data_IF_689294994825
#
_entry.id   IF_689294994825
#
_cell.length_a   1.000
_cell.length_b   1.000
_cell.length_c   1.000
_cell.angle_alpha   90.00
_cell.angle_beta   90.00
_cell.angle_gamma   90.00
#
_symmetry.space_group_name_H-M   'P 1'
#
loop_
_entity.id
_entity.type
_entity.pdbx_description
1 polymer ?
#
# COMPACT_ATOMS: atom_id res chain seq x y z
N UNK A 1 0.60 4.93 27.26
CA UNK A 1 0.49 5.09 28.80
C UNK A 1 1.06 5.64 29.93
N UNK A 2 -0.31 6.85 30.33
CA UNK A 2 0.95 7.62 31.27
C UNK A 2 0.76 6.58 32.58
N UNK A 3 2.45 6.71 33.55
CA UNK A 3 2.58 6.13 34.20
C UNK A 3 2.15 6.62 35.50
N UNK A 4 1.62 7.99 36.23
CA UNK A 4 0.99 8.31 36.86
C UNK A 4 -0.28 8.32 37.33
N UNK A 5 -0.90 8.55 36.58
CA UNK A 5 -2.61 7.19 36.45
C UNK A 5 -2.53 5.66 36.65
N UNK A 6 -1.58 5.47 36.23
CA UNK A 6 -1.30 3.91 36.07
C UNK A 6 -0.69 3.54 37.80
N UNK A 7 0.10 4.04 38.19
CA UNK A 7 0.32 4.26 39.58
C UNK A 7 -0.57 4.12 40.83
N UNK A 8 -0.98 5.31 40.39
CA UNK A 8 -2.05 5.76 40.86
C UNK A 8 -3.47 4.42 41.12
N UNK A 9 -4.01 3.91 40.06
CA UNK A 9 -4.75 2.69 39.88
C UNK A 9 -4.31 1.25 40.12
N UNK A 10 -2.87 1.04 40.40
CA UNK A 10 -2.55 -0.24 40.19
C UNK A 10 -0.99 -0.45 41.71
N UNK A 11 -0.37 0.95 41.41
CA UNK A 11 0.73 0.94 42.66
C UNK A 11 1.86 0.01 42.39
N UNK A 12 2.01 -0.57 41.28
CA UNK A 12 3.09 -1.52 40.28
C UNK A 12 3.83 -1.27 39.55
N UNK A 13 4.58 -1.78 39.37
CA UNK A 13 5.98 -1.22 38.20
C UNK A 13 4.98 -2.06 36.76
N UNK A 14 4.74 -1.29 35.72
CA UNK A 14 4.11 -2.04 34.68
C UNK A 14 4.40 -3.30 33.95
N UNK A 15 5.94 -3.21 33.86
CA UNK A 15 6.59 -4.30 33.25
C UNK A 15 7.01 -5.53 34.26
N UNK A 16 7.70 -4.96 35.34
CA UNK A 16 7.91 -6.30 36.27
C UNK A 16 6.95 -6.72 37.21
N UNK A 17 5.76 -6.27 37.36
CA UNK A 17 4.89 -5.78 38.64
C UNK A 17 5.21 -6.12 40.22
N UNK A 18 6.59 -5.24 40.38
CA UNK A 18 7.11 -4.76 41.64
C UNK A 18 6.31 -3.32 42.05
N UNK A 19 6.06 -3.30 43.43
CA UNK A 19 5.81 -2.38 43.84
C UNK A 19 6.64 -0.61 43.68
N UNK A 20 5.81 -0.38 43.39
CA UNK A 20 6.58 1.43 42.65
C UNK A 20 5.76 2.27 43.23
N UNK A 21 6.41 3.18 44.23
CA UNK A 21 5.57 4.39 44.24
C UNK A 21 5.86 5.52 42.91
N UNK A 22 4.96 6.59 43.34
CA UNK A 22 5.73 7.80 42.49
C UNK A 22 6.66 8.71 42.88
N UNK A 23 7.13 8.52 43.71
CA UNK A 23 8.60 9.14 44.65
C UNK A 23 9.88 8.71 43.72
N UNK A 24 9.60 7.44 43.65
CA UNK A 24 10.66 6.58 42.96
C UNK A 24 11.15 7.14 41.55
N UNK A 25 10.15 7.86 41.07
CA UNK A 25 10.11 8.07 39.61
C UNK A 25 11.40 9.26 39.11
N UNK A 26 11.88 9.03 38.25
CA UNK A 26 13.10 9.85 37.85
C UNK A 26 12.47 10.79 36.87
N UNK A 27 12.35 11.99 37.09
CA UNK A 27 12.06 12.93 35.75
C UNK A 27 13.24 12.75 35.15
N UNK A 28 12.77 13.06 33.58
CA UNK A 28 14.08 13.27 32.96
C UNK A 28 14.09 14.33 32.22
N UNK A 29 15.06 14.85 31.87
CA UNK A 29 14.71 16.60 31.30
C UNK A 29 15.55 16.11 29.97
N UNK A 30 14.86 16.49 28.57
CA UNK A 30 15.00 16.31 27.34
C UNK A 30 15.52 18.43 26.73
N UNK A 31 16.47 18.10 26.30
CA UNK A 31 16.88 19.64 25.53
C UNK A 31 17.06 19.64 24.15
N UNK A 32 15.68 21.13 23.86
CA UNK A 32 15.27 21.02 22.80
C UNK A 32 15.97 22.17 22.18
N UNK A 33 16.40 22.10 20.22
CA UNK A 33 16.63 22.67 19.74
C UNK A 33 15.68 24.32 19.54
N UNK A 34 16.53 25.15 18.96
CA UNK A 34 15.51 26.43 18.49
C UNK A 34 14.67 26.22 17.56
N UNK A 35 14.15 24.97 16.99
CA UNK A 35 13.39 24.60 16.01
C UNK A 35 12.31 23.95 16.80
N UNK A 36 12.44 23.10 17.80
CA UNK A 36 11.67 22.56 18.61
C UNK A 36 12.19 20.97 18.92
N UNK A 37 12.86 20.40 18.17
CA UNK A 37 13.44 19.35 18.01
C UNK A 37 14.02 18.91 19.27
N UNK A 38 14.48 17.54 19.56
CA UNK A 38 14.93 17.35 20.96
C UNK A 38 15.99 16.91 20.08
N UNK A 39 17.03 17.63 21.27
CA UNK A 39 18.93 16.87 21.25
C UNK A 39 19.57 16.66 22.58
N UNK A 40 20.65 16.17 21.67
CA UNK A 40 22.05 16.09 23.00
C UNK A 40 22.60 17.20 22.83
N UNK A 41 22.19 18.13 24.50
CA UNK A 41 22.67 19.43 24.75
C UNK A 41 24.29 19.59 24.81
N UNK A 42 25.11 18.35 24.26
CA UNK A 42 26.54 18.45 24.27
C UNK A 42 27.31 18.33 22.77
N UNK A 43 26.19 17.78 21.97
CA UNK A 43 26.59 17.22 20.49
C UNK A 43 25.64 18.19 19.52
N UNK A 44 24.94 19.01 20.36
CA UNK A 44 23.63 19.75 19.71
C UNK A 44 23.18 18.61 18.50
N UNK A 45 23.48 17.33 18.54
CA UNK A 45 22.80 16.59 17.63
C UNK A 45 21.55 16.10 18.24
N UNK A 46 20.68 16.28 17.09
CA UNK A 46 19.10 15.55 17.12
C UNK A 46 19.22 14.11 17.26
N UNK A 47 18.18 14.15 18.23
CA UNK A 47 17.71 12.67 18.57
C UNK A 47 16.93 12.16 17.45
N UNK A 48 17.78 11.22 16.79
CA UNK A 48 16.70 10.28 16.02
C UNK A 48 16.25 8.69 16.46
N UNK A 49 16.10 7.93 15.45
CA UNK A 49 15.02 6.53 15.68
C UNK A 49 16.54 6.00 15.59
N UNK A 50 17.97 6.21 15.33
CA UNK A 50 18.70 5.29 15.17
C UNK A 50 19.59 5.85 16.14
N UNK A 51 19.49 7.19 16.83
CA UNK A 51 20.31 7.55 17.73
C UNK A 51 20.56 6.63 19.05
N UNK A 52 21.37 6.23 19.95
CA UNK A 52 21.67 5.73 21.17
C UNK A 52 21.85 6.82 21.89
N UNK A 53 20.60 6.50 22.89
CA UNK A 53 20.01 7.54 23.77
C UNK A 53 20.41 7.06 25.07
N UNK A 54 20.97 7.88 26.46
CA UNK A 54 21.08 7.53 27.03
C UNK A 54 20.85 8.68 28.40
N UNK A 55 20.49 8.10 29.43
CA UNK A 55 19.97 8.91 30.82
C UNK A 55 20.75 9.04 32.05
N UNK A 56 21.33 10.17 33.02
CA UNK A 56 21.76 10.10 34.27
C UNK A 56 20.99 9.80 34.86
N UNK A 57 20.89 8.82 35.96
CA UNK A 57 20.09 7.71 36.90
C UNK A 57 19.91 9.72 38.35
N UNK A 58 21.15 10.10 38.34
CA UNK A 58 20.96 11.24 39.68
C UNK A 58 20.56 12.40 39.03
N UNK A 59 21.18 12.99 37.84
CA UNK A 59 20.73 14.10 37.18
C UNK A 59 18.82 14.06 36.33
N UNK A 60 18.91 13.05 36.06
CA UNK A 60 17.85 13.02 35.31
C UNK A 60 17.86 13.56 33.43
N UNK A 61 19.03 14.10 33.36
CA UNK A 61 19.22 14.45 31.95
C UNK A 61 19.69 13.53 31.28
N UNK A 62 19.46 13.86 29.57
CA UNK A 62 19.32 13.09 28.59
C UNK A 62 20.70 13.32 27.80
N UNK A 63 21.33 12.15 26.62
CA UNK A 63 22.35 12.30 26.11
C UNK A 63 22.62 11.35 25.37
N UNK A 64 23.17 11.62 24.18
CA UNK A 64 23.79 10.79 23.11
C UNK A 64 25.16 9.69 24.06
N UNK A 65 24.67 8.84 23.60
CA UNK A 65 25.50 7.75 24.13
C UNK A 65 27.04 7.76 23.45
N UNK A 66 26.97 8.30 22.32
CA UNK A 66 28.61 8.71 22.22
C UNK A 66 29.18 9.90 22.84
N UNK A 67 28.85 10.64 23.29
CA UNK A 67 28.73 12.23 24.05
C UNK A 67 29.29 11.73 25.14
N UNK A 68 28.77 10.88 25.85
CA UNK A 68 28.70 10.09 27.33
C UNK A 68 29.93 9.11 26.93
N UNK A 69 30.29 8.45 26.03
CA UNK A 69 31.75 7.43 25.54
C UNK A 69 32.52 8.31 25.36
N UNK A 70 32.76 9.09 24.56
CA UNK A 70 34.02 10.14 24.52
C UNK A 70 34.21 10.51 25.42
N UNK A 71 33.28 11.43 26.47
CA UNK A 71 33.88 12.23 27.19
C UNK A 71 34.05 12.16 29.21
N UNK A 72 33.26 10.80 29.03
CA UNK A 72 33.47 10.29 30.57
C UNK A 72 33.77 9.18 30.41
N UNK A 73 33.45 8.25 29.86
CA UNK A 73 33.76 6.38 29.53
C UNK A 73 35.46 6.65 28.97
N UNK A 74 35.43 6.67 28.16
CA UNK A 74 37.14 7.18 27.69
C UNK A 74 38.26 7.81 28.38
N UNK A 75 37.93 8.64 28.60
CA UNK A 75 38.39 9.59 30.00
C UNK A 75 38.48 9.24 31.44
N UNK A 76 37.67 8.14 31.67
CA UNK A 76 37.40 7.77 32.81
C UNK A 76 37.12 9.17 33.70
N UNK A 77 36.10 9.89 33.67
CA UNK A 77 35.89 10.94 33.55
C UNK A 77 34.71 11.00 34.29
N UNK A 78 33.93 10.72 35.78
CA UNK A 78 32.45 10.33 36.33
C UNK A 78 31.80 11.40 36.78
N UNK A 79 31.57 12.54 36.08
CA UNK A 79 31.69 13.58 36.53
C UNK A 79 30.35 14.08 34.62
N UNK A 80 28.73 14.33 35.33
CA UNK A 80 27.68 14.57 34.61
C UNK A 80 28.02 16.18 33.54
N UNK A 81 27.97 15.87 32.66
CA UNK A 81 28.30 16.50 31.13
C UNK A 81 27.69 18.16 31.12
N UNK A 82 26.61 18.29 32.34
CA UNK A 82 26.14 19.69 32.30
C UNK A 82 26.37 20.38 33.90
N UNK A 83 26.02 19.79 34.83
CA UNK A 83 25.79 20.34 36.51
C UNK A 83 27.18 19.66 36.83
N UNK A 84 28.37 18.92 36.41
CA UNK A 84 29.52 18.11 36.86
C UNK A 84 29.22 17.34 38.45
N UNK A 85 27.68 16.84 38.67
CA UNK A 85 27.62 15.98 39.26
C UNK A 85 27.99 14.58 39.39
N UNK A 86 29.02 14.11 40.39
CA UNK A 86 29.58 12.65 40.16
C UNK A 86 28.09 11.94 39.80
N UNK A 87 28.82 10.55 38.90
CA UNK A 87 27.66 10.01 38.94
C UNK A 87 28.46 8.16 38.45
N UNK A 88 27.90 7.25 38.68
CA UNK A 88 28.72 5.97 38.42
C UNK A 88 27.88 5.11 37.10
N UNK A 89 28.65 4.17 36.22
CA UNK A 89 28.24 3.57 35.43
C UNK A 89 26.93 2.77 35.83
N UNK A 90 27.01 2.40 36.66
CA UNK A 90 25.68 1.96 36.94
C UNK A 90 24.06 3.20 36.80
N UNK A 91 24.63 4.41 37.55
CA UNK A 91 23.36 4.76 37.38
C UNK A 91 23.21 5.80 35.92
N UNK A 92 23.83 4.68 34.52
CA UNK A 92 23.61 5.12 33.05
C UNK A 92 22.80 4.07 32.73
N UNK A 93 21.51 4.81 32.62
CA UNK A 93 20.03 4.33 32.01
C UNK A 93 19.72 4.14 30.50
N UNK A 94 19.87 3.22 29.92
CA UNK A 94 20.03 3.30 28.44
C UNK A 94 18.20 3.50 28.21
N UNK A 95 18.14 4.39 27.27
CA UNK A 95 16.48 4.71 26.86
C UNK A 95 16.36 3.93 25.53
N UNK A 96 17.38 4.07 24.36
CA UNK A 96 17.06 3.96 23.55
C UNK A 96 18.47 3.13 22.81
N UNK A 97 18.60 1.67 22.21
CA UNK A 97 19.66 1.40 21.79
C UNK A 97 19.68 0.92 20.61
N UNK A 98 19.91 1.69 19.33
CA UNK A 98 19.13 1.08 18.01
C UNK A 98 20.23 -0.51 17.44
N UNK A 99 21.33 -0.71 18.22
CA UNK A 99 22.04 -1.73 17.85
C UNK A 99 22.14 -3.24 18.90
N UNK A 100 21.39 -2.87 19.82
CA UNK A 100 20.15 -4.55 20.20
C UNK A 100 19.20 -4.20 19.74
N UNK A 101 18.94 -5.28 19.26
CA UNK A 101 17.60 -5.52 19.68
C UNK A 101 16.68 -6.12 20.63
N UNK A 102 16.49 -5.36 21.13
CA UNK A 102 15.71 -5.07 22.51
C UNK A 102 14.90 -6.42 22.60
N UNK A 103 15.67 -7.52 23.28
CA UNK A 103 14.39 -8.89 23.59
C UNK A 103 13.20 -8.66 24.94
N UNK A 104 13.30 -7.34 24.76
CA UNK A 104 11.80 -7.10 25.48
C UNK A 104 10.53 -7.76 25.01
N UNK A 105 10.37 -9.06 25.16
CA UNK A 105 8.89 -9.52 24.57
C UNK A 105 7.60 -8.94 25.07
N UNK A 106 7.13 -8.10 24.70
CA UNK A 106 5.73 -7.31 24.85
C UNK A 106 4.63 -8.09 25.53
N UNK A 107 4.95 -9.10 25.42
CA UNK A 107 3.79 -10.34 25.50
C UNK A 107 4.13 -10.78 27.14
N UNK A 108 5.26 -10.48 27.65
CA UNK A 108 6.18 -10.98 28.73
C UNK A 108 5.80 -9.77 30.56
N UNK A 109 5.45 -8.77 29.83
CA UNK A 109 5.06 -7.50 30.68
C UNK A 109 3.83 -7.40 31.55
N UNK A 110 3.83 -7.22 33.00
CA UNK A 110 2.80 -7.91 33.70
C UNK A 110 1.26 -7.11 33.92
N UNK A 111 1.21 -6.04 33.25
CA UNK A 111 0.57 -5.61 32.56
C UNK A 111 -0.44 -5.68 31.57
N UNK A 112 0.57 -6.67 30.39
CA UNK A 112 -0.14 -7.38 29.82
C UNK A 112 -0.21 -8.76 29.93
N UNK A 113 0.03 -9.79 30.46
CA UNK A 113 -0.61 -10.46 30.90
C UNK A 113 -1.56 -10.77 31.94
N UNK A 114 -1.56 -9.89 32.85
CA UNK A 114 -2.99 -9.42 33.64
C UNK A 114 -4.28 -8.46 33.06
N UNK A 115 -3.85 -8.44 31.54
CA UNK A 115 -4.76 -7.19 31.19
C UNK A 115 -5.23 -6.05 32.09
N UNK A 116 -4.24 -5.78 32.33
CA UNK A 116 -4.38 -4.40 33.30
C UNK A 116 -4.52 -3.07 32.49
N UNK A 117 -5.53 -2.67 32.03
CA UNK A 117 -5.54 -1.34 31.29
C UNK A 117 -6.05 -0.65 31.65
N UNK A 118 -5.49 0.84 31.72
CA UNK A 118 -6.06 2.35 32.43
C UNK A 118 -7.41 2.59 31.21
N UNK A 119 -8.64 2.62 31.48
CA UNK A 119 -9.81 2.59 30.95
C UNK A 119 -9.51 4.55 30.73
N UNK A 120 -9.75 4.97 29.46
CA UNK A 120 -9.51 6.50 29.59
C UNK A 120 -11.04 6.73 29.93
N UNK A 121 -11.60 7.32 30.72
CA UNK A 121 -13.01 7.85 31.15
C UNK A 121 -13.31 7.88 29.92
N UNK A 122 -12.81 8.93 29.12
CA UNK A 122 -13.17 9.59 27.50
C UNK A 122 -13.77 8.78 26.89
N UNK A 123 -13.09 7.70 26.56
CA UNK A 123 -13.42 6.67 25.44
C UNK A 123 -14.50 5.76 26.16
N UNK A 124 -14.70 5.33 27.37
CA UNK A 124 -15.58 4.86 27.68
C UNK A 124 -17.09 5.59 27.27
N UNK A 125 -16.65 6.92 27.69
CA UNK A 125 -18.04 7.72 26.93
C UNK A 125 -18.14 7.92 25.95
N UNK A 126 -17.48 8.07 25.03
CA UNK A 126 -17.38 7.85 23.49
C UNK A 126 -17.89 6.63 23.07
N UNK A 127 -18.01 5.06 24.02
CA UNK A 127 -18.53 4.01 23.66
C UNK A 127 -19.96 4.07 24.08
N UNK A 128 -20.14 4.74 25.14
CA UNK A 128 -21.74 5.13 26.05
C UNK A 128 -22.52 5.70 24.67
N UNK A 129 -22.44 7.06 24.56
CA UNK A 129 -22.73 8.00 23.76
C UNK A 129 -22.31 8.50 22.30
N UNK A 130 -22.23 7.64 21.60
CA UNK A 130 -22.03 7.97 20.47
C UNK A 130 -22.02 8.97 19.38
N UNK A 131 -23.01 10.17 19.87
CA UNK A 131 -22.96 11.27 20.11
C UNK A 131 -22.01 12.46 20.79
N UNK A 132 -21.27 12.07 21.77
CA UNK A 132 -20.17 12.71 22.44
C UNK A 132 -19.68 13.95 22.35
N UNK A 133 -19.19 14.11 20.98
CA UNK A 133 -18.41 15.03 20.54
C UNK A 133 -18.75 15.19 18.88
N UNK A 134 -19.78 15.65 18.35
CA UNK A 134 -20.71 15.88 17.23
C UNK A 134 -21.51 16.86 17.75
N UNK A 135 -21.49 18.22 17.00
CA UNK A 135 -22.31 19.07 17.03
C UNK A 135 -23.57 18.97 15.74
N UNK A 136 -24.85 18.05 16.32
CA UNK A 136 -25.46 17.97 15.43
C UNK A 136 -26.91 18.46 15.97
N UNK A 137 -28.20 18.65 15.15
CA UNK A 137 -28.95 19.15 15.12
C UNK A 137 -29.72 18.45 16.01
N UNK A 138 -30.83 18.82 16.94
CA UNK A 138 -31.65 18.15 17.62
C UNK A 138 -32.21 16.85 17.17
N UNK A 139 -32.85 17.29 16.06
CA UNK A 139 -33.68 15.81 15.02
C UNK A 139 -32.58 14.60 14.53
N UNK A 140 -31.75 15.15 14.40
CA UNK A 140 -30.79 13.99 13.63
C UNK A 140 -30.36 12.94 14.60
N UNK A 141 -29.53 14.18 16.30
CA UNK A 141 -29.43 13.14 17.38
C UNK A 141 -30.51 12.46 18.31
N UNK A 142 -32.08 12.62 17.59
CA UNK A 142 -32.69 11.72 17.83
C UNK A 142 -33.06 10.40 17.14
N UNK A 143 -32.67 10.89 15.81
CA UNK A 143 -32.71 9.86 14.60
C UNK A 143 -31.57 8.49 15.12
N UNK A 144 -30.39 9.07 15.44
CA UNK A 144 -29.26 8.39 15.93
C UNK A 144 -29.61 7.70 16.89
N UNK A 145 -29.92 8.29 18.17
CA UNK A 145 -30.38 7.49 19.38
C UNK A 145 -31.97 6.34 18.64
N UNK A 146 -32.91 6.76 18.14
CA UNK A 146 -33.66 5.81 17.57
C UNK A 146 -33.05 4.61 16.58
N UNK A 147 -32.23 4.98 15.72
CA UNK A 147 -31.65 3.64 15.20
C UNK A 147 -31.03 2.58 15.90
N UNK A 148 -31.41 1.62 15.40
CA UNK A 148 -31.33 0.16 16.73
C UNK A 148 -32.72 -0.19 17.05
N UNK A 149 -33.71 0.90 17.48
CA UNK A 149 -34.83 0.38 18.14
C UNK A 149 -36.13 -0.17 17.35
N UNK A 150 -36.96 -0.35 17.54
CA UNK A 150 -38.45 -1.07 16.44
C UNK A 150 -38.69 -0.10 15.46
N UNK A 151 -38.95 1.09 16.65
CA UNK A 151 -39.81 1.94 15.69
C UNK A 151 -38.58 2.49 14.37
N UNK A 152 -37.40 2.46 14.63
CA UNK A 152 -36.13 2.38 13.27
C UNK A 152 -36.66 1.63 12.13
N UNK A 153 -36.61 0.62 12.65
CA UNK A 153 -37.33 -0.52 11.73
C UNK A 153 -38.32 -0.43 10.79
N UNK A 154 -39.88 0.16 11.37
CA UNK A 154 -40.47 0.59 11.14
C UNK A 154 -40.73 0.95 9.46
N UNK A 155 -40.18 2.49 10.28
CA UNK A 155 -39.97 3.53 9.63
C UNK A 155 -38.99 3.27 8.91
N UNK A 156 -37.88 2.56 8.40
CA UNK A 156 -37.50 2.48 7.39
C UNK A 156 -38.39 1.20 6.29
N UNK A 157 -39.25 0.55 6.92
CA UNK A 157 -40.25 -0.27 6.46
C UNK A 157 -41.26 0.53 5.41
N UNK A 158 -41.82 1.40 6.44
CA UNK A 158 -42.56 2.28 5.35
C UNK A 158 -42.13 3.24 4.05
N UNK A 159 -40.95 3.44 3.54
CA UNK A 159 -39.91 3.66 3.10
C UNK A 159 -40.22 5.72 2.86
N UNK A 160 -39.04 6.10 3.52
CA UNK A 160 -38.96 7.39 3.61
C UNK A 160 -39.59 8.94 2.56
N UNK A 161 -40.11 9.79 2.81
CA UNK A 161 -40.94 10.44 2.36
C UNK A 161 -42.01 11.25 3.44
N UNK A 162 -41.80 12.50 3.51
CA UNK A 162 -42.80 12.86 4.69
C UNK A 162 -44.71 12.08 4.34
N UNK A 163 -45.46 13.03 5.38
CA UNK A 163 -46.52 12.48 5.26
C UNK A 163 -47.58 12.83 3.82
N UNK A 164 -47.12 13.92 3.20
CA UNK A 164 -47.85 13.89 1.52
C UNK A 164 -47.15 12.72 0.90
N UNK A 165 -45.96 12.69 0.40
CA UNK A 165 -45.40 11.63 -0.40
C UNK A 165 -45.98 10.24 0.14
N UNK A 166 -46.28 9.69 1.19
CA UNK A 166 -47.06 8.33 1.50
C UNK A 166 -48.16 8.50 1.19
N UNK A 167 -48.84 9.70 1.31
CA UNK A 167 -50.42 9.56 1.01
C UNK A 167 -50.44 9.73 -0.83
N UNK A 168 -49.84 10.03 -1.30
CA UNK A 168 -49.53 10.25 -2.87
C UNK A 168 -49.43 8.78 -3.52
N UNK A 169 -48.29 7.98 -2.80
CA UNK A 169 -47.97 6.92 -3.02
C UNK A 169 -49.35 5.56 -2.39
N UNK A 170 -50.10 5.95 -1.38
CA UNK A 170 -51.44 5.38 -1.14
C UNK A 170 -52.54 5.34 -2.18
N UNK A 171 -52.68 6.26 -2.90
CA UNK A 171 -53.56 7.04 -3.87
C UNK A 171 -53.39 5.75 -4.91
N UNK A 172 -52.13 6.57 -5.51
CA UNK A 172 -51.33 5.73 -6.64
C UNK A 172 -51.82 4.07 -6.67
N UNK A 173 -51.65 3.54 -5.53
CA UNK A 173 -51.87 2.19 -5.27
C UNK A 173 -53.35 2.18 -5.29
N UNK A 174 -54.28 2.86 -5.13
CA UNK A 174 -55.73 2.57 -4.99
C UNK A 174 -56.04 2.51 -6.50
N UNK A 175 -55.54 3.81 -7.47
CA UNK A 175 -55.80 3.85 -8.63
C UNK A 175 -55.79 2.86 -9.04
N UNK A 176 -54.21 1.81 -9.45
CA UNK A 176 -53.67 0.56 -9.86
C UNK A 176 -54.78 -0.29 -9.60
N UNK A 177 -55.64 -0.52 -8.38
CA UNK A 177 -56.83 -1.83 -7.96
C UNK A 177 -57.87 -1.18 -9.05
N UNK A 178 -58.08 -0.22 -8.53
CA UNK A 178 -59.51 0.48 -9.08
C UNK A 178 -59.79 0.32 -10.91
N UNK A 179 -58.45 0.02 -11.71
CA UNK A 179 -58.06 -0.29 -12.91
C UNK A 179 -58.06 -1.93 -13.24
N UNK A 180 -57.54 -2.34 -12.38
CA UNK A 180 -57.58 -3.74 -12.67
C UNK A 180 -58.97 -4.55 -12.04
N UNK A 181 -60.02 -3.88 -11.29
CA UNK A 181 -61.65 -4.39 -11.46
C UNK A 181 -62.36 -4.06 -12.53
N UNK A 182 -61.68 -2.91 -13.52
CA UNK A 182 -62.61 -2.32 -14.49
C UNK A 182 -62.09 -3.33 -16.13
N UNK A 183 -61.35 -4.11 -15.86
CA UNK A 183 -60.20 -4.97 -17.20
C UNK A 183 -61.04 -6.14 -17.02
N UNK A 184 -61.76 -6.41 -15.92
CA UNK A 184 -62.72 -7.61 -16.11
C UNK A 184 -64.30 -7.68 -16.68
N UNK A 185 -64.58 -6.66 -16.81
CA UNK A 185 -65.53 -6.48 -17.89
C UNK A 185 -65.47 -5.44 -19.09
N UNK A 186 -64.77 -5.78 -19.94
CA UNK A 186 -65.59 -5.92 -21.41
C UNK A 186 -64.90 -6.02 -22.69
N UNK A 187 -65.19 -7.47 -23.41
CA UNK A 187 -64.32 -8.11 -24.23
C UNK A 187 -64.64 -6.98 -25.90
N UNK A 188 -64.06 -6.89 -26.89
CA UNK A 188 -63.43 -7.07 -28.02
C UNK A 188 -63.55 -5.85 -28.61
N UNK A 189 -61.76 -5.95 -29.35
CA UNK A 189 -61.54 -5.34 -30.33
C UNK A 189 -60.27 -5.25 -30.87
N UNK A 190 -59.31 -5.98 -31.78
CA UNK A 190 -57.78 -6.15 -32.12
C UNK A 190 -57.19 -4.44 -31.89
N UNK A 191 -55.99 -4.72 -31.78
CA UNK A 191 -54.87 -3.73 -31.62
C UNK A 191 -53.99 -4.17 -32.88
N UNK A 192 -53.58 -2.87 -33.76
CA UNK A 192 -52.33 -3.04 -34.67
C UNK A 192 -51.12 -3.08 -34.01
N UNK A 193 -49.72 -3.64 -34.41
CA UNK A 193 -48.53 -4.07 -33.69
C UNK A 193 -47.93 -2.72 -33.04
N UNK A 194 -48.22 -3.16 -31.82
CA UNK A 194 -47.30 -2.01 -30.69
C UNK A 194 -45.60 -2.72 -30.55
N UNK A 195 -44.62 -2.03 -30.52
CA UNK A 195 -43.30 -2.14 -30.60
C UNK A 195 -42.99 -2.90 -29.00
N UNK A 196 -42.65 -3.56 -29.28
CA UNK A 196 -42.58 -4.48 -27.79
C UNK A 196 -41.41 -3.90 -27.09
N UNK A 197 -41.75 -3.50 -25.89
CA UNK A 197 -40.95 -2.82 -24.85
C UNK A 197 -40.89 -4.48 -23.76
N UNK A 198 -38.92 -4.80 -23.79
CA UNK A 198 -38.83 -5.76 -23.41
C UNK A 198 -38.72 -5.40 -21.77
N UNK A 199 -38.93 -6.49 -20.93
CA UNK A 199 -39.51 -6.62 -19.78
C UNK A 199 -38.16 -6.02 -18.93
N UNK A 200 -37.08 -6.16 -19.47
CA UNK A 200 -35.80 -5.99 -18.88
C UNK A 200 -35.50 -4.28 -18.46
N UNK A 201 -35.93 -3.65 -19.39
CA UNK A 201 -36.04 -2.52 -19.58
C UNK A 201 -36.93 -1.48 -18.55
N UNK A 202 -38.07 -1.94 -18.42
CA UNK A 202 -38.86 -1.42 -17.87
C UNK A 202 -38.32 -2.12 -16.09
N UNK A 203 -37.88 -2.86 -15.76
CA UNK A 203 -37.53 -3.60 -14.59
C UNK A 203 -36.44 -2.67 -14.16
N UNK A 204 -35.28 -2.15 -14.95
CA UNK A 204 -34.45 -1.15 -14.85
C UNK A 204 -34.45 -0.46 -14.69
N UNK A 205 -35.58 0.93 -15.05
CA UNK A 205 -36.23 2.03 -14.89
C UNK A 205 -36.63 2.15 -13.07
N UNK A 206 -37.36 0.90 -13.01
CA UNK A 206 -38.29 0.44 -11.19
C UNK A 206 -37.07 1.10 -10.36
N UNK A 207 -36.39 0.00 -10.79
CA UNK A 207 -35.30 -0.20 -9.37
C UNK A 207 -34.02 0.97 -9.58
N UNK A 208 -34.30 2.07 -10.50
CA UNK A 208 -33.25 3.15 -9.80
C UNK A 208 -34.20 4.43 -10.28
N UNK A 209 -35.56 4.68 -10.74
CA UNK A 209 -36.25 5.33 -11.12
C UNK A 209 -35.96 6.43 -11.98
N UNK A 210 -35.17 5.99 -13.44
CA UNK A 210 -35.30 6.46 -14.20
C UNK A 210 -36.15 6.62 -15.70
N UNK A 211 -36.41 7.58 -16.55
CA UNK A 211 -37.34 7.37 -17.81
C UNK A 211 -36.26 6.79 -18.78
N UNK A 212 -37.29 6.03 -19.55
CA UNK A 212 -37.04 5.09 -21.12
C UNK A 212 -36.29 5.80 -22.15
N UNK A 213 -36.24 6.94 -22.50
CA UNK A 213 -35.85 7.83 -23.00
C UNK A 213 -34.00 7.86 -22.72
N UNK A 214 -34.25 8.39 -21.29
CA UNK A 214 -32.79 8.36 -21.16
C UNK A 214 -31.54 7.24 -20.84
N UNK A 215 -32.28 5.91 -21.03
CA UNK A 215 -31.48 4.61 -21.00
C UNK A 215 -31.13 4.64 -22.67
N UNK A 216 -32.01 4.90 -23.43
CA UNK A 216 -31.58 4.82 -24.93
C UNK A 216 -30.53 5.78 -25.63
N UNK A 217 -30.48 6.76 -24.58
CA UNK A 217 -29.32 7.64 -25.40
C UNK A 217 -27.65 7.05 -24.92
N UNK A 218 -27.59 6.32 -23.92
CA UNK A 218 -26.61 5.79 -22.97
C UNK A 218 -25.92 4.70 -24.14
N UNK A 219 -27.09 3.70 -24.85
CA UNK A 219 -26.55 2.72 -25.99
C UNK A 219 -26.22 3.37 -27.32
N UNK A 220 -26.65 4.17 -27.68
CA UNK A 220 -26.25 4.82 -28.79
C UNK A 220 -24.62 5.41 -28.53
N UNK A 221 -24.53 6.02 -27.25
CA UNK A 221 -23.07 6.67 -26.92
C UNK A 221 -21.67 5.57 -26.88
N UNK A 222 -22.26 3.94 -26.45
CA UNK A 222 -21.57 2.81 -26.18
C UNK A 222 -21.25 2.02 -28.15
N UNK A 223 -22.21 2.35 -28.82
CA UNK A 223 -21.72 2.09 -30.01
C UNK A 223 -20.77 3.16 -31.24
N UNK A 224 -20.93 4.64 -30.96
CA UNK A 224 -20.34 5.34 -31.52
C UNK A 224 -18.72 5.56 -31.18
N UNK A 225 -18.54 4.47 -29.62
CA UNK A 225 -17.09 4.89 -28.78
C UNK A 225 -16.55 3.49 -29.92
N UNK A 226 -17.22 2.79 -30.10
CA UNK A 226 -17.12 1.13 -30.62
C UNK A 226 -16.51 1.45 -32.08
N UNK A 227 -17.34 2.57 -33.15
CA UNK A 227 -16.78 2.98 -34.20
C UNK A 227 -15.57 3.66 -33.89
N UNK A 228 -15.35 4.84 -33.12
CA UNK A 228 -14.25 5.32 -33.43
C UNK A 228 -12.91 4.65 -32.89
N UNK A 229 -12.89 3.18 -32.03
CA UNK A 229 -11.71 2.63 -32.13
C UNK A 229 -11.37 1.70 -33.21
N UNK A 230 -12.40 1.54 -34.23
CA UNK A 230 -12.19 0.77 -35.31
C UNK A 230 -11.20 1.19 -36.15
N UNK A 231 -11.49 2.94 -36.16
CA UNK A 231 -10.68 3.62 -37.02
C UNK A 231 -9.34 4.20 -36.47
N UNK A 232 -9.01 3.92 -35.82
CA UNK A 232 -7.61 4.15 -34.46
C UNK A 232 -6.52 2.96 -35.20
N UNK A 233 -6.79 1.76 -35.48
CA UNK A 233 -5.79 0.77 -36.20
C UNK A 233 -5.49 -0.13 -35.02
N UNK A 234 -5.19 0.46 -33.72
CA UNK A 234 -4.35 -0.30 -32.98
C UNK A 234 -5.47 -1.35 -32.09
N UNK A 235 -4.89 -2.69 -31.90
CA UNK A 235 -5.74 -3.68 -31.12
C UNK A 235 -5.46 -3.27 -29.56
N UNK A 236 -6.43 -2.82 -29.00
CA UNK A 236 -6.57 -2.49 -27.59
C UNK A 236 -6.05 -2.81 -26.42
N UNK A 237 -5.69 -2.14 -25.74
CA UNK A 237 -5.54 -3.71 -24.10
C UNK A 237 -6.60 -3.09 -23.63
N UNK A 238 -6.72 -4.61 -22.75
CA UNK A 238 -7.80 -5.35 -22.28
C UNK A 238 -8.84 -4.70 -20.92
N UNK A 239 -7.80 -3.39 -20.30
CA UNK A 239 -8.78 -2.40 -19.48
C UNK A 239 -8.79 -0.82 -20.12
N UNK A 240 -8.33 -0.60 -21.36
CA UNK A 240 -9.66 1.08 -21.75
C UNK A 240 -10.54 1.19 -22.37
N UNK A 241 -11.47 2.09 -21.29
CA UNK A 241 -12.45 2.87 -21.46
C UNK A 241 -12.36 3.77 -22.17
N UNK A 242 -12.80 4.30 -23.56
CA UNK A 242 -13.10 5.93 -23.74
C UNK A 242 -14.17 6.57 -22.47
N UNK A 243 -13.87 7.21 -22.67
CA UNK A 243 -14.71 7.90 -21.47
C UNK A 243 -14.89 9.75 -22.60
N UNK A 244 -15.98 10.15 -22.33
CA UNK A 244 -16.06 11.64 -23.32
C UNK A 244 -15.76 12.39 -22.23
N UNK A 245 -15.07 13.30 -22.84
CA UNK A 245 -14.13 14.51 -21.89
C UNK A 245 -14.60 15.07 -21.73
N UNK A 246 -14.63 16.18 -20.65
CA UNK A 246 -15.50 17.41 -20.47
C UNK A 246 -15.06 18.60 -21.55
N UNK A 247 -13.86 18.63 -22.03
CA UNK A 247 -13.32 18.94 -23.14
C UNK A 247 -14.10 19.31 -24.45
N UNK A 248 -14.51 19.69 -25.00
CA UNK A 248 -14.92 20.04 -26.63
C UNK A 248 -13.56 19.97 -27.36
N UNK A 249 -13.52 19.94 -28.58
CA UNK A 249 -12.85 19.85 -29.63
C UNK A 249 -12.60 21.23 -30.05
N UNK A 250 -13.71 21.86 -29.79
CA UNK A 250 -13.28 23.64 -29.98
C UNK A 250 -13.64 23.99 -31.33
N UNK A 251 -14.22 23.04 -32.27
CA UNK A 251 -14.34 23.22 -33.77
C UNK A 251 -15.96 24.13 -33.84
N UNK A 252 -16.93 23.94 -33.06
CA UNK A 252 -17.93 24.76 -32.92
C UNK A 252 -17.57 26.52 -32.08
N UNK A 253 -16.71 26.16 -31.25
CA UNK A 253 -15.72 27.69 -30.85
C UNK A 253 -14.90 28.56 -31.66
N UNK A 254 -14.76 27.47 -32.57
CA UNK A 254 -13.72 28.27 -33.61
C UNK A 254 -14.59 29.04 -34.91
N UNK A 255 -15.28 28.01 -35.02
CA UNK A 255 -16.25 28.68 -36.01
C UNK A 255 -16.93 29.86 -36.28
N UNK A 256 -17.06 29.87 -34.40
CA UNK A 256 -17.99 31.03 -34.05
C UNK A 256 -17.52 32.40 -33.94
N UNK A 257 -16.14 32.11 -34.22
CA UNK A 257 -14.89 33.15 -33.41
C UNK A 257 -14.24 33.76 -35.05
N UNK A 258 -13.85 32.47 -35.73
CA UNK A 258 -13.53 32.80 -37.80
C UNK A 258 -14.37 32.89 -38.57
N UNK A 259 -14.18 33.58 -39.24
CA UNK A 259 -14.75 33.86 -40.58
C UNK A 259 -13.92 32.44 -41.65
N UNK A 260 -13.09 32.08 -41.27
CA UNK A 260 -12.20 30.92 -42.13
C UNK A 260 -12.78 29.84 -42.14
N UNK A 261 -13.68 29.49 -41.01
CA UNK A 261 -13.79 28.09 -41.41
C UNK A 261 -15.27 27.90 -40.85
N UNK A 262 -15.69 26.36 -41.66
CA UNK A 262 -17.46 26.41 -42.13
C UNK A 262 -18.04 25.77 -40.42
N UNK A 263 -19.09 27.03 -40.89
CA UNK A 263 -19.94 26.76 -39.50
C UNK A 263 -21.27 25.83 -38.96
N UNK A 264 -20.04 25.25 -37.76
CA UNK A 264 -19.96 23.69 -36.79
C UNK A 264 -21.19 24.33 -35.69
N UNK A 265 -22.32 23.69 -35.75
CA UNK A 265 -23.40 24.12 -34.72
C UNK A 265 -22.86 22.77 -33.47
N UNK A 266 -22.43 21.51 -33.74
CA UNK A 266 -22.55 20.97 -33.28
C UNK A 266 -20.94 20.86 -32.30
N UNK A 267 -21.19 19.98 -30.65
CA UNK A 267 -20.16 20.24 -30.23
C UNK A 267 -19.44 18.82 -30.16
N UNK A 268 -18.39 18.66 -31.03
CA UNK A 268 -17.58 17.42 -30.94
C UNK A 268 -17.23 16.99 -29.24
N UNK A 269 -17.16 16.22 -28.56
CA UNK A 269 -16.14 15.86 -27.50
C UNK A 269 -15.16 15.02 -27.50
N UNK A 270 -13.90 15.37 -27.27
CA UNK A 270 -12.84 14.44 -27.36
C UNK A 270 -12.88 13.12 -26.46
N UNK A 271 -12.99 12.01 -26.64
CA UNK A 271 -12.30 10.87 -26.15
C UNK A 271 -11.72 10.80 -25.36
N UNK A 272 -11.04 10.63 -24.06
CA UNK A 272 -9.81 10.32 -23.36
C UNK A 272 -9.96 9.00 -23.08
N UNK A 273 -9.02 8.41 -22.92
CA UNK A 273 -8.37 6.96 -23.00
C UNK A 273 -8.38 6.57 -21.60
N UNK A 274 -9.35 6.39 -20.74
CA UNK A 274 -9.21 6.35 -19.45
C UNK A 274 -8.74 4.65 -18.95
N UNK A 275 -7.59 4.69 -18.55
CA UNK A 275 -7.22 2.69 -17.73
C UNK A 275 -7.97 2.48 -16.72
N UNK A 276 -8.83 1.39 -16.67
CA UNK A 276 -9.35 1.00 -15.38
C UNK A 276 -8.72 0.64 -14.36
N UNK A 277 -8.28 1.09 -13.12
CA UNK A 277 -7.89 0.15 -12.10
C UNK A 277 -8.69 -1.24 -11.74
N UNK A 278 -7.85 -2.19 -11.98
CA UNK A 278 -9.08 -3.65 -10.84
C UNK A 278 -9.20 -3.02 -9.85
N UNK A 279 -10.37 -3.39 -9.11
CA UNK A 279 -10.67 -2.97 -7.88
C UNK A 279 -10.23 -4.07 -7.13
N UNK A 280 -10.11 -5.40 -7.58
CA UNK A 280 -9.52 -6.99 -6.77
C UNK A 280 -7.94 -6.86 -6.99
N UNK A 281 -7.89 -7.56 -5.93
CA UNK A 281 -6.45 -8.10 -5.69
C UNK A 281 -6.29 -9.59 -7.22
N UNK A 282 -5.40 -9.16 -7.35
CA UNK A 282 -4.80 -10.65 -8.58
C UNK A 282 -4.45 -11.82 -7.61
N UNK A 283 -4.80 -12.96 -8.03
CA UNK A 283 -3.84 -13.85 -7.49
C UNK A 283 -3.07 -14.90 -8.84
N UNK A 284 -1.56 -15.42 -8.99
CA UNK A 284 -1.03 -16.36 -9.79
C UNK A 284 -0.81 -17.34 -9.18
N UNK A 285 -0.91 -18.64 -9.49
CA UNK A 285 0.32 -20.16 -9.01
C UNK A 285 1.36 -20.27 -9.98
N UNK A 286 2.15 -19.76 -9.76
CA UNK A 286 3.77 -20.42 -10.56
C UNK A 286 4.01 -21.93 -10.25
N UNK A 287 3.95 -23.13 -10.99
CA UNK A 287 4.11 -23.90 -11.04
C UNK A 287 5.59 -23.68 -11.34
N UNK A 288 7.10 -24.35 -10.31
CA UNK A 288 8.19 -24.50 -10.44
C UNK A 288 8.82 -25.89 -10.14
N UNK A 289 10.05 -25.98 -10.65
CA UNK A 289 10.63 -27.53 -10.32
C UNK A 289 10.89 -27.95 -8.89
N UNK A 290 10.80 -27.21 -8.37
CA UNK A 290 10.72 -27.14 -6.49
C UNK A 290 9.37 -27.16 -6.12
N UNK A 291 8.56 -27.00 -7.01
CA UNK A 291 7.25 -27.09 -6.12
C UNK A 291 6.45 -25.92 -6.50
N UNK A 292 5.10 -25.09 -6.02
CA UNK A 292 4.26 -24.14 -6.34
C UNK A 292 4.27 -22.97 -5.57
N UNK A 293 4.38 -22.16 -6.11
CA UNK A 293 4.13 -20.54 -5.68
C UNK A 293 3.13 -20.00 -5.98
N UNK A 294 2.57 -19.34 -4.67
CA UNK A 294 1.35 -18.86 -4.72
C UNK A 294 1.55 -17.29 -4.45
N UNK A 295 1.41 -16.14 -5.88
CA UNK A 295 1.57 -15.18 -5.88
C UNK A 295 0.48 -14.29 -5.19
N UNK A 296 0.14 -13.37 -4.98
CA UNK A 296 -0.69 -12.24 -4.29
C UNK A 296 -0.33 -10.99 -5.00
N UNK A 297 -1.30 -10.22 -6.05
CA UNK A 297 -0.92 -9.48 -6.64
C UNK A 297 -1.97 -7.57 -6.51
N UNK A 298 -1.05 -6.72 -6.42
CA UNK A 298 -1.57 -5.64 -5.89
C UNK A 298 -2.04 -4.77 -7.75
N UNK A 299 -3.07 -5.07 -8.08
CA UNK A 299 -3.53 -4.58 -9.29
C UNK A 299 -4.17 -3.02 -9.02
N UNK A 300 -4.78 -2.32 -7.62
CA UNK A 300 -5.34 -1.78 -7.37
C UNK A 300 -4.33 -0.50 -7.46
N UNK A 301 -3.46 -1.10 -6.70
CA UNK A 301 -1.60 0.13 -6.93
C UNK A 301 -0.98 0.00 -8.03
N UNK A 302 -0.53 -0.95 -8.29
CA UNK A 302 0.18 -0.74 -9.64
C UNK A 302 -0.39 -1.93 -10.97
N UNK A 303 -1.55 -0.60 -11.80
CA UNK A 303 -2.17 -1.97 -12.68
C UNK A 303 -1.94 -1.98 -13.28
N UNK A 304 -0.95 -1.25 -14.15
CA UNK A 304 -0.15 -1.23 -15.44
C UNK A 304 1.10 -2.71 -15.37
N UNK A 305 1.40 -2.35 -13.97
CA UNK A 305 2.56 -3.85 -14.02
C UNK A 305 2.08 -4.67 -13.84
N UNK A 306 0.99 -5.14 -13.06
CA UNK A 306 -0.34 -6.84 -12.83
C UNK A 306 -0.84 -6.67 -14.45
N UNK A 307 -1.14 -5.89 -15.09
CA UNK A 307 -1.51 -5.44 -16.52
C UNK A 307 -0.48 -6.80 -17.01
N UNK A 308 0.98 -6.27 -17.20
CA UNK A 308 1.87 -6.84 -18.34
C UNK A 308 2.17 -8.13 -17.65
N UNK A 309 2.27 -8.55 -16.63
CA UNK A 309 2.66 -9.84 -15.55
C UNK A 309 1.66 -10.96 -16.02
N UNK A 310 0.45 -10.20 -15.67
CA UNK A 310 -1.52 -11.46 -15.66
C UNK A 310 -0.88 -12.17 -17.43
N UNK A 311 -1.35 -10.58 -18.31
CA UNK A 311 -1.52 -10.77 -19.41
C UNK A 311 -0.02 -11.61 -20.26
N UNK A 312 1.05 -11.75 -19.92
CA UNK A 312 2.45 -12.83 -20.20
C UNK A 312 1.99 -13.98 -19.16
N UNK A 313 0.97 -14.14 -18.14
CA UNK A 313 1.01 -15.37 -17.86
C UNK A 313 -0.39 -16.31 -18.66
N UNK A 314 -0.68 -15.10 -18.89
CA UNK A 314 -2.41 -15.89 -20.04
C UNK A 314 -1.69 -16.46 -21.44
N UNK A 315 -0.58 -15.71 -22.02
CA UNK A 315 -0.22 -15.71 -23.32
C UNK A 315 0.86 -17.15 -23.06
N UNK A 316 1.14 -17.31 -22.09
CA UNK A 316 2.35 -18.71 -21.34
C UNK A 316 3.73 -18.51 -21.91
N UNK A 317 3.81 -17.25 -21.90
CA UNK A 317 5.01 -16.77 -22.23
C UNK A 317 6.11 -16.54 -21.10
N UNK A 318 5.74 -17.02 -20.23
CA UNK A 318 7.03 -17.35 -18.97
C UNK A 318 7.05 -18.94 -18.69
N UNK A 319 6.13 -19.75 -19.83
CA UNK A 319 6.53 -21.35 -19.91
C UNK A 319 7.74 -21.68 -20.09
N UNK A 320 8.43 -22.66 -19.10
CA UNK A 320 9.48 -22.96 -19.81
C UNK A 320 11.00 -21.53 -19.51
N UNK A 321 10.73 -20.88 -18.95
CA UNK A 321 11.75 -19.56 -18.53
C UNK A 321 12.49 -20.17 -17.04
N UNK A 322 13.63 -19.82 -17.61
CA UNK A 322 14.67 -20.06 -15.94
C UNK A 322 14.81 -19.05 -15.11
N UNK A 323 15.14 -19.22 -14.02
CA UNK A 323 15.64 -18.05 -12.75
C UNK A 323 16.92 -18.30 -13.52
N UNK A 324 17.75 -17.02 -13.95
CA UNK A 324 18.95 -17.03 -14.80
C UNK A 324 19.85 -16.14 -13.34
N UNK A 325 19.28 -15.90 -12.23
CA UNK A 325 20.55 -15.24 -11.33
C UNK A 325 19.29 -15.44 -9.79
N UNK A 326 20.43 -15.48 -9.20
CA UNK A 326 19.97 -15.77 -7.52
C UNK A 326 21.12 -15.36 -7.12
N UNK A 327 21.02 -14.52 -6.45
CA UNK A 327 22.10 -13.57 -5.29
C UNK A 327 21.94 -14.13 -4.06
N UNK A 328 22.89 -14.66 -3.91
CA UNK A 328 23.61 -15.43 -2.50
C UNK A 328 24.32 -14.54 -1.50
N UNK A 329 25.06 -13.57 -2.25
CA UNK A 329 26.19 -12.83 -1.36
C UNK A 329 25.86 -11.32 -2.20
N UNK A 330 25.56 -10.26 -1.43
CA UNK A 330 25.61 -9.05 -2.17
C UNK A 330 26.86 -8.59 -1.40
N UNK A 331 27.83 -7.92 -2.35
CA UNK A 331 29.01 -7.17 -1.64
C UNK A 331 28.88 -6.05 -1.52
N UNK A 332 28.31 -5.12 -0.47
CA UNK A 332 28.21 -3.50 -0.69
C UNK A 332 29.46 -3.41 -0.28
N UNK A 333 30.60 -2.98 -1.56
CA UNK A 333 31.36 -1.66 -1.51
C UNK A 333 31.10 -0.48 -1.05
N UNK A 334 31.07 -0.43 -0.29
CA UNK A 334 30.77 1.17 0.88
C UNK A 334 32.35 1.42 -0.08
N UNK A 335 32.15 2.45 -1.59
CA UNK A 335 33.44 3.44 -1.92
C UNK A 335 33.14 4.57 -0.80
N UNK A 336 34.10 4.52 0.13
CA UNK A 336 34.40 5.85 0.39
C UNK A 336 35.38 6.81 -0.21
N UNK A 337 34.86 7.29 -1.06
CA UNK A 337 35.39 8.34 -2.05
C UNK A 337 36.46 8.94 -1.10
N UNK A 338 37.24 8.65 -0.62
CA UNK A 338 38.99 9.79 -0.25
C UNK A 338 39.45 9.82 -1.67
N UNK A 339 39.89 10.73 -2.27
CA UNK A 339 40.38 11.47 -3.68
C UNK A 339 42.18 10.52 -3.77
N UNK A 340 42.24 9.37 -4.01
CA UNK A 340 43.24 8.91 -4.89
C UNK A 340 42.93 8.54 -6.11
N UNK A 341 43.93 8.78 -7.54
CA UNK A 341 43.79 8.66 -8.93
C UNK A 341 44.58 7.22 -9.12
N UNK A 342 43.61 6.39 -9.46
CA UNK A 342 44.27 4.80 -9.73
C UNK A 342 43.14 4.52 -10.89
N UNK A 343 43.74 4.81 -12.09
CA UNK A 343 43.49 3.97 -13.48
C UNK A 343 44.16 2.96 -13.22
N UNK A 344 43.04 1.82 -12.88
CA UNK A 344 43.23 0.57 -13.52
C UNK A 344 42.02 -0.30 -13.76
N UNK A 345 42.44 -1.24 -15.14
CA UNK A 345 41.42 -1.57 -15.77
C UNK A 345 41.07 -3.25 -14.60
N UNK A 346 40.23 -3.41 -14.20
CA UNK A 346 40.28 -4.71 -13.40
C UNK A 346 39.92 -5.76 -13.89
N UNK A 347 40.64 -6.80 -13.86
CA UNK A 347 40.06 -7.62 -15.17
C UNK A 347 39.94 -9.14 -14.74
N UNK A 348 39.71 -9.49 -13.21
CA UNK A 348 39.21 -10.99 -12.59
C UNK A 348 39.48 -10.43 -11.45
N UNK A 349 37.84 -11.59 -10.93
CA UNK A 349 37.40 -11.06 -9.30
C UNK A 349 38.32 -12.13 -8.12
N UNK A 350 39.56 -12.45 -8.62
CA UNK A 350 40.73 -12.67 -8.00
C UNK A 350 42.04 -11.92 -7.21
N UNK A 351 41.38 -10.76 -7.51
CA UNK A 351 42.79 -9.99 -7.00
C UNK A 351 42.30 -8.92 -5.99
N UNK A 352 41.13 -9.01 -5.45
CA UNK A 352 40.73 -8.36 -4.16
C UNK A 352 40.41 -8.85 -3.05
N UNK A 353 41.80 -9.73 -3.01
CA UNK A 353 41.79 -10.56 -1.77
C UNK A 353 43.05 -10.41 -1.34
N UNK A 354 43.96 -9.49 -1.92
CA UNK A 354 45.38 -10.00 -1.44
C UNK A 354 45.86 -8.41 -0.61
N UNK A 355 45.12 -7.25 -0.63
CA UNK A 355 45.44 -6.50 -0.08
C UNK A 355 44.44 -6.00 0.68
N UNK A 356 44.34 -5.71 1.51
CA UNK A 356 43.54 -4.59 2.66
C UNK A 356 43.07 -5.32 3.83
N UNK A 357 43.73 -5.53 4.92
CA UNK A 357 43.66 -6.16 6.45
C UNK A 357 43.05 -5.33 7.11
N UNK A 358 42.37 -4.07 7.11
CA UNK A 358 41.95 -3.15 7.83
C UNK A 358 40.35 -2.49 7.48
N UNK A 359 39.69 -3.10 6.63
CA UNK A 359 38.25 -2.97 6.19
C UNK A 359 37.28 -3.65 7.20
N UNK A 360 36.70 -3.39 8.00
CA UNK A 360 35.11 -3.59 8.86
C UNK A 360 34.35 -4.42 7.37
N UNK A 361 34.51 -5.70 7.16
CA UNK A 361 33.09 -6.06 6.47
C UNK A 361 32.05 -6.22 7.45
N UNK A 362 31.14 -5.27 7.04
CA UNK A 362 29.94 -5.27 7.40
C UNK A 362 28.74 -6.48 6.36
N UNK A 363 27.74 -6.34 7.28
CA UNK A 363 27.20 -7.83 6.72
C UNK A 363 26.93 -8.84 5.31
N UNK A 364 28.01 -9.55 5.10
CA UNK A 364 27.35 -10.60 3.83
C UNK A 364 26.24 -10.32 3.72
N UNK A 365 25.17 -9.73 2.82
CA UNK A 365 23.50 -10.22 3.13
C UNK A 365 23.67 -11.62 2.22
N UNK A 366 23.51 -12.60 2.53
CA UNK A 366 23.28 -14.11 2.51
C UNK A 366 22.13 -13.93 2.13
N UNK A 367 21.33 -14.49 0.81
CA UNK A 367 20.44 -14.54 -0.09
C UNK A 367 19.13 -13.15 -0.07
N UNK A 368 19.94 -12.77 -1.06
CA UNK A 368 19.32 -11.43 -1.19
C UNK A 368 18.04 -11.27 -2.41
N UNK A 369 17.92 -11.85 -3.40
CA UNK A 369 16.75 -12.16 -4.74
C UNK A 369 17.06 -13.09 -5.38
N UNK A 370 15.87 -13.91 -6.21
CA UNK A 370 15.92 -14.78 -7.04
C UNK A 370 15.18 -13.74 -8.38
N UNK A 371 15.96 -13.70 -9.33
CA UNK A 371 15.53 -12.96 -10.97
C UNK A 371 15.27 -13.82 -11.92
N UNK A 372 13.92 -13.47 -12.61
CA UNK A 372 13.43 -14.38 -13.54
C UNK A 372 12.74 -13.71 -14.60
N UNK A 373 11.62 -14.43 -15.60
CA UNK A 373 11.30 -13.54 -16.79
C UNK A 373 12.07 -13.15 -17.89
N UNK A 374 13.36 -13.43 -18.27
CA UNK A 374 13.97 -13.08 -19.56
C UNK A 374 14.22 -14.62 -20.50
N UNK A 375 13.27 -14.63 -21.51
CA UNK A 375 12.84 -15.70 -22.31
C UNK A 375 14.48 -15.98 -22.98
N UNK A 376 15.29 -15.02 -22.68
CA UNK A 376 17.10 -15.17 -23.38
C UNK A 376 17.33 -16.00 -22.46
N UNK A 377 17.22 -16.18 -21.08
CA UNK A 377 18.00 -16.32 -20.23
C UNK A 377 19.34 -15.79 -19.79
N UNK A 378 19.12 -14.19 -20.62
CA UNK A 378 20.76 -14.16 -20.64
C UNK A 378 21.28 -12.76 -19.17
N UNK A 379 19.97 -12.62 -18.96
CA UNK A 379 19.56 -11.69 -18.05
C UNK A 379 19.34 -9.90 -18.26
N UNK A 380 19.39 -10.06 -19.77
CA UNK A 380 19.25 -8.81 -20.71
C UNK A 380 17.77 -8.29 -21.51
N UNK A 381 17.44 -9.58 -21.79
CA UNK A 381 16.30 -9.89 -22.59
C UNK A 381 15.04 -9.56 -21.53
N UNK A 382 13.69 -10.01 -22.64
CA UNK A 382 12.35 -9.55 -22.12
C UNK A 382 11.67 -7.93 -22.20
N UNK A 383 10.67 -8.17 -22.76
CA UNK A 383 9.98 -7.32 -23.78
C UNK A 383 8.48 -7.14 -23.16
N UNK A 384 7.83 -6.09 -22.82
CA UNK A 384 6.51 -6.16 -22.02
C UNK A 384 5.61 -6.40 -22.92
N UNK A 385 4.66 -6.35 -22.90
CA UNK A 385 3.09 -6.86 -23.88
C UNK A 385 2.99 -5.95 -24.94
N UNK A 386 3.45 -4.37 -24.64
CA UNK A 386 3.04 -3.44 -25.44
C UNK A 386 4.68 -3.19 -26.40
N UNK A 387 5.77 -3.84 -26.15
CA UNK A 387 6.89 -4.33 -27.08
C UNK A 387 7.83 -2.75 -27.31
N UNK A 388 7.28 -2.60 -25.98
CA UNK A 388 7.83 -1.02 -25.63
C UNK A 388 8.21 -1.05 -23.82
N UNK A 389 8.94 -0.58 -22.84
CA UNK A 389 9.43 -0.36 -21.99
C UNK A 389 8.37 0.41 -21.39
N UNK A 390 7.66 0.36 -19.86
CA UNK A 390 6.64 1.29 -19.46
C UNK A 390 7.13 1.66 -18.28
N UNK A 391 6.34 2.70 -17.49
CA UNK A 391 7.14 3.59 -16.23
C UNK A 391 6.65 2.48 -14.83
N UNK A 392 7.70 3.12 -14.33
CA UNK A 392 7.30 2.48 -12.83
C UNK A 392 6.19 3.32 -11.72
N UNK A 393 5.51 2.43 -11.13
CA UNK A 393 4.37 2.50 -10.53
C UNK A 393 4.79 2.48 -9.13
N UNK A 394 5.47 3.53 -8.52
CA UNK A 394 6.11 3.77 -6.84
C UNK A 394 4.89 4.18 -6.15
N UNK A 395 4.67 3.28 -4.65
CA UNK A 395 3.70 3.93 -4.04
C UNK A 395 4.88 3.44 -2.51
N UNK A 396 4.49 4.42 -1.49
CA UNK A 396 4.82 4.64 0.08
C UNK A 396 4.49 3.33 1.03
N UNK A 397 3.07 2.72 0.30
CA UNK A 397 2.74 1.50 0.61
C UNK A 397 3.09 0.09 0.61
N UNK A 398 3.84 -0.19 -0.99
CA UNK A 398 4.63 -0.99 -1.35
C UNK A 398 6.05 -1.05 -1.34
N UNK A 399 6.54 -1.33 -0.48
CA UNK A 399 7.98 -1.50 0.00
C UNK A 399 8.75 -2.67 -0.16
N UNK A 400 10.08 -2.98 -0.18
CA UNK A 400 10.40 -4.39 -0.28
C UNK A 400 10.87 -4.52 1.09
N UNK A 401 9.91 -4.43 1.82
CA UNK A 401 10.10 -4.57 3.41
C UNK A 401 9.32 -6.73 3.28
N UNK A 402 10.13 -7.71 3.87
CA UNK A 402 9.80 -8.78 3.90
C UNK A 402 10.46 -9.92 2.82
N UNK A 403 10.23 -11.42 2.89
CA UNK A 403 10.18 -12.29 2.12
C UNK A 403 9.02 -12.55 1.49
N UNK A 404 9.56 -12.55 0.23
CA UNK A 404 8.86 -13.38 -0.81
C UNK A 404 7.75 -11.80 -1.44
N UNK A 405 8.69 -10.70 -1.31
CA UNK A 405 8.23 -9.20 -2.39
C UNK A 405 8.63 -9.50 -3.52
N UNK A 406 7.43 -9.38 -4.59
CA UNK A 406 7.71 -9.39 -5.83
C UNK A 406 7.69 -8.23 -6.45
N UNK A 407 8.60 -7.94 -7.21
CA UNK A 407 9.13 -6.63 -7.86
C UNK A 407 9.70 -6.57 -9.36
N UNK A 408 9.37 -5.42 -10.35
CA UNK A 408 9.99 -5.44 -11.24
C UNK A 408 11.35 -5.68 -11.54
N UNK A 409 12.07 -6.22 -12.33
CA UNK A 409 13.51 -5.63 -12.82
C UNK A 409 13.59 -4.64 -13.99
N UNK A 410 14.58 -3.62 -13.72
CA UNK A 410 14.61 -2.38 -14.55
C UNK A 410 16.35 -2.21 -14.62
N UNK A 411 16.25 -1.50 -15.88
CA UNK A 411 17.76 -0.83 -15.93
C UNK A 411 17.60 0.55 -15.98
N UNK A 412 16.94 1.11 -14.90
CA UNK A 412 17.03 2.64 -15.13
C UNK A 412 15.53 3.18 -14.72
N UNK A 413 15.15 4.52 -14.40
CA UNK A 413 13.48 5.02 -14.52
C UNK A 413 12.94 4.28 -15.68
N UNK A 414 11.65 4.15 -15.17
CA UNK A 414 10.82 3.86 -16.36
C UNK A 414 10.89 2.33 -17.36
N UNK A 415 12.09 1.59 -17.18
CA UNK A 415 12.67 0.76 -18.24
C UNK A 415 12.21 -0.86 -17.86
N UNK A 416 10.62 -0.80 -17.48
CA UNK A 416 10.01 -2.14 -17.33
C UNK A 416 9.78 -2.90 -18.55
N UNK A 417 10.20 -4.26 -18.62
CA UNK A 417 9.89 -4.91 -19.52
C UNK A 417 9.26 -6.49 -18.97
N UNK A 418 9.53 -7.45 -19.02
CA UNK A 418 8.91 -8.93 -18.31
C UNK A 418 9.71 -9.66 -17.37
N UNK A 419 10.74 -8.84 -17.07
CA UNK A 419 11.75 -9.41 -16.07
C UNK A 419 10.92 -9.24 -14.63
N UNK A 420 11.01 -9.88 -14.08
CA UNK A 420 11.46 -9.34 -12.14
C UNK A 420 12.11 -10.38 -11.22
N UNK A 421 11.86 -10.16 -9.95
CA UNK A 421 12.36 -10.78 -8.76
C UNK A 421 11.77 -10.68 -7.78
N UNK A 422 11.52 -11.89 -6.61
CA UNK A 422 11.62 -12.07 -5.73
C UNK A 422 12.83 -12.12 -4.56
N UNK A 423 11.89 -11.21 -3.47
CA UNK A 423 13.18 -11.06 -2.57
C UNK A 423 13.22 -12.34 -1.39
N UNK A 424 14.26 -12.57 -1.23
CA UNK A 424 14.60 -13.62 -0.08
C UNK A 424 14.45 -12.95 1.00
N UNK A 425 14.62 -11.98 1.65
CA UNK A 425 15.15 -10.91 2.59
C UNK A 425 14.58 -9.17 2.22
N UNK A 426 13.82 -8.31 3.44
CA UNK A 426 13.96 -7.07 3.12
C UNK A 426 15.08 -6.64 2.56
N UNK A 427 14.48 -5.30 1.74
CA UNK A 427 15.65 -4.88 1.08
C UNK A 427 15.30 -3.37 0.35
N UNK A 428 15.47 -2.63 2.00
CA UNK A 428 15.07 -1.03 1.85
C UNK A 428 15.71 -0.15 0.96
N UNK A 429 16.81 -0.60 0.31
CA UNK A 429 17.66 0.26 -0.42
C UNK A 429 17.30 0.38 -2.18
N UNK A 430 16.34 -0.79 -2.55
CA UNK A 430 15.28 -0.92 -3.52
C UNK A 430 14.15 -0.09 -3.68
N UNK A 431 13.77 0.15 -2.49
CA UNK A 431 12.73 1.59 -2.11
C UNK A 431 12.49 2.55 -3.12
N UNK A 432 11.48 2.67 -3.84
CA UNK A 432 11.48 3.91 -5.03
C UNK A 432 12.54 3.71 -5.74
N UNK A 433 12.90 2.51 -6.12
CA UNK A 433 13.85 2.47 -7.49
C UNK A 433 13.32 1.31 -8.27
N UNK A 434 12.38 0.04 -7.68
CA UNK A 434 11.74 -1.03 -8.32
C UNK A 434 10.71 -0.94 -7.91
N UNK A 435 9.31 -1.22 -9.22
CA UNK A 435 7.99 -1.18 -9.00
C UNK A 435 7.58 -2.26 -8.34
N UNK A 436 7.11 -2.52 -6.78
CA UNK A 436 6.41 -3.53 -6.32
C UNK A 436 5.19 -4.03 -6.75
N UNK A 437 4.83 -4.73 -7.18
CA UNK A 437 3.49 -4.81 -7.84
C UNK A 437 2.60 -6.47 -6.90
N UNK A 438 3.72 -7.15 -6.04
CA UNK A 438 2.98 -8.44 -5.20
C UNK A 438 3.79 -9.19 -4.44
N UNK A 439 2.72 -10.30 -3.61
CA UNK A 439 4.07 -10.53 -2.48
C UNK A 439 3.27 -12.29 -2.63
N UNK A 440 4.43 -13.01 -2.49
CA UNK A 440 4.11 -14.65 -1.94
C UNK A 440 3.39 -14.86 -0.85
N UNK A 441 2.25 -15.63 -0.93
CA UNK A 441 1.40 -15.87 -0.04
C UNK A 441 1.03 -17.49 0.33
N UNK A 442 2.01 -18.14 -1.15
CA UNK A 442 1.77 -19.70 -0.41
C UNK A 442 3.04 -20.21 -1.29
N UNK A 443 3.06 -21.23 -0.75
CA UNK A 443 4.99 -22.00 -1.49
C UNK A 443 5.91 -21.38 -1.14
N UNK A 444 6.26 -20.78 0.67
CA UNK A 444 7.27 -20.09 1.35
C UNK A 444 8.48 -21.21 1.20
N UNK A 445 7.80 -22.64 2.08
CA UNK A 445 9.09 -24.06 1.22
C UNK A 445 9.45 -24.17 0.16
N UNK A 446 8.60 -24.10 -1.01
CA UNK A 446 9.27 -23.95 -2.30
C UNK A 446 10.39 -22.82 -2.18
N UNK A 447 9.93 -21.42 -1.89
CA UNK A 447 10.83 -20.57 -1.84
C UNK A 447 12.22 -20.68 -0.92
N UNK A 448 12.02 -21.54 -0.28
CA UNK A 448 13.22 -21.83 0.67
C UNK A 448 14.02 -23.13 0.16
N UNK A 449 13.36 -23.24 -0.44
CA UNK A 449 13.93 -25.34 -1.44
C UNK A 449 14.97 -24.42 -2.63
N UNK A 450 14.51 -23.34 -3.44
CA UNK A 450 14.96 -22.54 -4.27
C UNK A 450 16.35 -21.71 -3.69
N UNK A 451 16.03 -21.27 -2.68
CA UNK A 451 17.64 -20.61 -2.04
C UNK A 451 18.13 -21.25 -1.63
N UNK A 452 18.26 -22.86 -1.70
CA UNK A 452 18.98 -23.31 -1.04
C UNK A 452 20.49 -24.03 -2.40
N UNK A 453 19.57 -23.67 -3.58
CA UNK A 453 20.29 -24.33 -4.77
C UNK A 453 21.51 -23.61 -5.11
N UNK A 454 22.50 -24.49 -5.04
CA UNK A 454 24.23 -23.94 -5.45
C UNK A 454 24.32 -23.16 -6.51
N UNK A 455 24.80 -21.99 -6.94
CA UNK A 455 25.40 -20.77 -7.98
C UNK A 455 26.38 -21.00 -7.78
N UNK A 456 26.69 -20.62 -9.43
CA UNK A 456 28.04 -19.99 -10.60
C UNK A 456 28.66 -18.85 -9.78
N UNK A 457 30.11 -18.52 -9.94
CA UNK A 457 30.29 -17.30 -9.93
C UNK A 457 29.72 -15.94 -10.81
N UNK A 458 28.67 -16.48 -11.67
CA UNK A 458 27.62 -15.27 -12.32
C UNK A 458 26.51 -15.10 -11.55
N UNK A 459 26.18 -16.19 -10.48
CA UNK A 459 25.15 -15.69 -9.54
C UNK A 459 23.88 -16.65 -10.64
N UNK A 460 24.02 -17.59 -11.46
CA UNK A 460 23.50 -18.32 -11.97
C UNK A 460 23.21 -19.65 -11.17
N UNK A 461 21.94 -20.12 -11.13
CA UNK A 461 21.28 -21.42 -10.24
C UNK A 461 22.56 -23.02 -11.11
N UNK A 462 22.77 -23.80 -10.58
CA UNK A 462 23.33 -24.46 -10.90
C UNK A 462 22.36 -25.34 -11.32
N UNK A 463 21.31 -25.62 -11.14
CA UNK A 463 20.15 -26.73 -11.21
C UNK A 463 19.08 -25.50 -11.98
N UNK A 464 18.38 -25.62 -13.19
CA UNK A 464 17.83 -24.71 -14.10
C UNK A 464 15.99 -25.10 -13.25
N UNK A 465 15.91 -23.37 -12.41
CA UNK A 465 14.73 -23.47 -11.49
C UNK A 465 13.42 -23.12 -12.92
N UNK A 466 12.94 -23.69 -13.67
CA UNK A 466 11.70 -23.55 -14.12
C UNK A 466 10.43 -23.05 -14.01
N UNK A 467 9.85 -22.02 -14.79
CA UNK A 467 8.15 -21.47 -14.83
C UNK A 467 8.02 -22.49 -15.50
N UNK A 468 6.50 -23.18 -14.90
CA UNK A 468 6.15 -23.77 -15.95
C UNK A 468 4.14 -23.24 -15.36
N UNK A 469 3.59 -23.03 -16.52
CA UNK A 469 1.91 -22.89 -16.22
C UNK A 469 1.64 -22.21 -15.19
N UNK A 470 0.32 -21.24 -16.03
CA UNK A 470 -0.26 -20.47 -14.92
C UNK A 470 -1.93 -21.20 -15.10
N UNK A 471 -2.61 -21.32 -14.04
CA UNK A 471 -3.81 -21.67 -14.25
C UNK A 471 -4.90 -20.25 -13.49
#
# INVERSE_FOLDING_TARGET
>A
MSIIPYLKKFGKHPVSGAPLKQEDLIPLTFHKNSDGEFQCPVLNKVFTEFTHIVAVKTTGNVFCYEAVQELNIKPKNWKELLTDEPFTRNDLITIQNPNVLDSKVLGEFDHVKKGLKLEDEELQRMKDDPTYNINISGDLKQMIKELGTEKGKEAFLQGGGGQKAQMERAAALAAILARKEKDDSKSGKEPKPHQTFSIVDAASASVHGRSAAAAKAASAEKTAARIAMHMAGDRAPVNAKLVKSRYTTGAASRSFTSTAYDPVTKNEYEYVKVERNPKKKGYVQLHTTHGDLNLELHCDITPRTCENFLTHCENGYYNGLIFHRSIKYVLVVFVLFTNLPLNLKVKSKSFFLCLFPFFLLYPLYRNFMIQGGDPTGTGSGGESIWGKPFKDELNSKLLHSGRGVVSMANSGPHTNGSQFFILYKSAPHLNFKHTVFGMVVGGLTTLSAMEKVPVDDDDRPLVSIVQANFW
#
